data_IF_780350345596
#
_entry.id   IF_780350345596
#
_cell.length_a   1.000
_cell.length_b   1.000
_cell.length_c   1.000
_cell.angle_alpha   90.00
_cell.angle_beta   90.00
_cell.angle_gamma   90.00
#
_symmetry.space_group_name_H-M   'P 1'
#
loop_
_entity.id
_entity.type
_entity.pdbx_description
1 polymer ?
#
# COMPACT_ATOMS: atom_id res chain seq x y z
N UNK A 1 -27.90 9.93 15.86
CA UNK A 1 -27.29 8.43 15.41
C UNK A 1 -25.92 9.53 14.62
N UNK A 2 -25.19 9.80 15.64
CA UNK A 2 -23.82 10.40 14.39
C UNK A 2 -23.40 9.25 13.58
N UNK A 3 -23.13 9.80 12.30
CA UNK A 3 -22.41 8.89 11.47
C UNK A 3 -20.64 8.73 11.65
N UNK A 4 -20.05 8.10 11.70
CA UNK A 4 -18.18 8.27 11.52
C UNK A 4 -18.04 9.09 10.80
N UNK A 5 -17.42 10.24 11.05
CA UNK A 5 -16.22 10.83 10.15
C UNK A 5 -15.49 10.34 9.86
N UNK A 6 -15.56 10.01 8.34
CA UNK A 6 -14.59 9.91 7.38
C UNK A 6 -13.26 10.96 7.03
N UNK A 7 -12.24 10.69 7.68
CA UNK A 7 -11.16 11.73 7.41
C UNK A 7 -10.99 12.15 5.94
N UNK A 8 -11.42 12.95 4.69
CA UNK A 8 -10.73 12.96 3.55
C UNK A 8 -10.07 13.84 3.76
N UNK A 9 -9.32 14.72 4.20
CA UNK A 9 -8.53 15.77 4.27
C UNK A 9 -7.40 16.06 5.32
N UNK A 10 -6.11 15.49 5.81
CA UNK A 10 -5.74 16.46 6.68
C UNK A 10 -4.62 17.54 5.93
N UNK A 11 -4.70 19.06 6.61
CA UNK A 11 -4.23 20.06 6.65
C UNK A 11 -2.97 20.45 7.63
N UNK A 12 -1.53 20.43 6.94
CA UNK A 12 -0.39 20.91 7.46
C UNK A 12 0.50 22.41 7.22
N UNK A 13 -0.16 23.12 7.72
CA UNK A 13 0.18 24.33 6.91
C UNK A 13 -0.73 24.72 5.60
N UNK A 14 0.65 24.75 4.58
CA UNK A 14 0.31 24.56 3.32
C UNK A 14 0.22 23.33 2.40
N UNK A 15 0.34 22.02 3.36
CA UNK A 15 0.40 20.62 2.90
C UNK A 15 -1.02 20.37 2.80
N UNK A 16 -0.83 19.49 2.15
CA UNK A 16 -2.43 18.46 2.03
C UNK A 16 -2.44 16.99 1.77
N UNK A 17 -2.85 16.46 2.54
CA UNK A 17 -3.28 14.41 2.08
C UNK A 17 -4.73 14.71 2.19
N UNK A 18 -4.49 13.93 1.13
CA UNK A 18 -6.32 13.04 0.57
C UNK A 18 -5.66 11.58 0.69
N UNK A 19 -6.93 11.29 0.90
CA UNK A 19 -6.73 9.87 0.49
C UNK A 19 -7.81 9.59 -0.34
N UNK A 20 -6.94 9.02 -1.25
CA UNK A 20 -7.58 8.72 -3.49
C UNK A 20 -9.06 8.10 -2.90
N UNK A 21 -8.77 6.82 -1.48
CA UNK A 21 -10.29 5.74 -1.87
C UNK A 21 -11.27 6.57 -1.33
N UNK A 22 -11.15 7.67 -0.49
CA UNK A 22 -12.42 8.70 -0.67
C UNK A 22 -12.63 9.94 -1.60
N UNK A 23 -11.73 9.90 -2.61
CA UNK A 23 -12.04 10.39 -4.06
C UNK A 23 -12.98 9.40 -4.92
N UNK A 24 -12.39 8.11 -4.77
CA UNK A 24 -12.97 7.21 -6.33
C UNK A 24 -12.74 5.42 -5.20
N UNK A 25 -13.68 5.14 -5.08
CA UNK A 25 -14.08 4.04 -5.00
C UNK A 25 -14.06 2.49 -5.26
N UNK A 26 -12.30 2.60 -6.59
CA UNK A 26 -11.96 1.58 -7.09
C UNK A 26 -10.70 1.26 -6.79
N UNK A 27 -11.12 0.08 -6.48
CA UNK A 27 -9.87 -0.97 -6.28
C UNK A 27 -8.35 -0.04 -6.96
N UNK A 28 -7.57 -0.31 -6.92
CA UNK A 28 -5.94 0.28 -7.28
C UNK A 28 -5.88 -0.29 -8.45
N UNK A 29 -6.48 -1.49 -8.79
CA UNK A 29 -6.15 -2.47 -9.55
C UNK A 29 -7.52 -2.13 -11.13
N UNK A 30 -8.48 -1.22 -11.01
CA UNK A 30 -9.88 -1.36 -11.64
C UNK A 30 -9.42 0.53 -12.31
N UNK A 31 -8.51 1.28 -11.35
CA UNK A 31 -7.90 2.77 -11.81
C UNK A 31 -7.69 2.66 -13.71
N UNK A 32 -7.15 1.81 -14.03
CA UNK A 32 -6.75 1.77 -15.40
C UNK A 32 -7.55 1.86 -16.33
N UNK A 33 -8.44 0.53 -16.28
CA UNK A 33 -9.77 0.76 -16.94
C UNK A 33 -10.64 2.22 -16.73
N UNK A 34 -10.94 2.60 -15.32
CA UNK A 34 -11.80 3.15 -15.23
C UNK A 34 -11.46 4.59 -15.94
N UNK A 35 -10.15 5.13 -16.09
CA UNK A 35 -9.04 6.20 -15.93
C UNK A 35 -9.66 5.98 -17.40
N UNK A 36 -9.53 4.82 -18.77
CA UNK A 36 -8.89 4.75 -20.13
C UNK A 36 -7.83 5.15 -20.06
N UNK A 37 -7.15 4.84 -19.70
CA UNK A 37 -5.47 4.72 -19.22
C UNK A 37 -4.85 3.44 -19.59
N UNK A 38 -4.29 3.79 -20.97
CA UNK A 38 -3.64 2.59 -21.72
C UNK A 38 -2.46 2.25 -20.97
N UNK A 39 -2.27 1.25 -19.80
CA UNK A 39 -0.67 1.39 -19.00
C UNK A 39 -0.87 -0.33 -19.13
N UNK A 40 0.19 -0.92 -19.23
CA UNK A 40 0.22 -2.60 -18.65
C UNK A 40 -0.25 -2.36 -17.59
N UNK A 41 -1.38 -4.23 -17.37
CA UNK A 41 -1.72 -4.38 -15.95
C UNK A 41 -0.52 -4.75 -14.80
N UNK A 42 -0.77 -4.47 -13.96
CA UNK A 42 0.40 -4.47 -12.54
C UNK A 42 0.64 -5.99 -12.78
N UNK A 43 1.99 -6.03 -12.45
CA UNK A 43 2.79 -7.74 -12.18
C UNK A 43 2.22 -8.15 -10.60
N UNK A 44 2.16 -9.35 -10.66
CA UNK A 44 2.05 -9.96 -9.33
C UNK A 44 3.31 -9.58 -8.55
N UNK A 45 3.41 -9.30 -7.09
CA UNK A 45 4.11 -8.51 -6.46
C UNK A 45 4.56 -9.59 -4.99
N UNK A 46 5.74 -10.17 -4.93
CA UNK A 46 5.99 -11.37 -4.02
C UNK A 46 5.89 -10.57 -2.84
N UNK A 47 4.89 -10.11 -1.90
CA UNK A 47 4.71 -9.88 -0.45
C UNK A 47 5.64 -10.57 0.67
N UNK A 48 5.81 -11.77 0.66
CA UNK A 48 6.95 -12.13 1.39
C UNK A 48 8.16 -11.98 1.72
N UNK A 49 8.47 -12.09 -0.11
CA UNK A 49 9.82 -11.57 -0.59
C UNK A 49 10.61 -10.20 -0.35
N UNK A 50 9.09 -9.33 -0.11
CA UNK A 50 9.81 -8.09 0.02
C UNK A 50 10.17 -7.39 1.38
N UNK A 51 11.61 -8.15 2.00
CA UNK A 51 12.50 -7.51 3.12
C UNK A 51 13.50 -6.74 2.53
N UNK A 52 14.02 -6.20 3.59
CA UNK A 52 15.37 -5.35 3.64
C UNK A 52 16.32 -6.17 3.48
N UNK A 53 16.75 -7.38 4.15
CA UNK A 53 16.99 -8.45 3.66
C UNK A 53 17.16 -9.00 2.22
N UNK A 54 16.27 -8.86 1.45
CA UNK A 54 16.76 -9.17 0.14
C UNK A 54 16.98 -7.85 -0.92
N UNK A 55 16.98 -6.82 -0.30
CA UNK A 55 17.06 -5.34 -1.44
C UNK A 55 18.64 -5.54 -2.15
N UNK A 56 18.52 -5.29 -3.39
CA UNK A 56 19.51 -5.39 -4.20
C UNK A 56 20.30 -7.07 -4.39
N UNK A 57 19.68 -7.74 -3.88
CA UNK A 57 19.60 -9.21 -4.20
C UNK A 57 19.36 -9.78 -5.58
N UNK A 58 20.02 -10.16 -6.52
CA UNK A 58 19.10 -10.96 -7.66
C UNK A 58 18.80 -12.54 -7.66
N UNK A 59 18.28 -12.16 -8.25
CA UNK A 59 17.43 -14.03 -8.42
C UNK A 59 17.71 -14.20 -10.08
N UNK A 60 18.32 -15.31 -10.15
CA UNK A 60 18.23 -16.14 -11.41
C UNK A 60 16.64 -16.32 -12.05
N UNK A 61 16.01 -15.81 -11.03
CA UNK A 61 14.27 -16.75 -11.26
C UNK A 61 13.33 -15.83 -10.71
N UNK A 62 12.15 -16.20 -10.63
CA UNK A 62 11.47 -15.32 -9.86
C UNK A 62 11.29 -15.94 -8.10
N UNK A 63 11.64 -14.92 -7.75
CA UNK A 63 10.68 -15.53 -6.32
C UNK A 63 9.90 -16.07 -5.66
N UNK A 64 10.40 -17.51 -4.82
CA UNK A 64 9.56 -18.60 -4.34
C UNK A 64 7.66 -17.97 -4.92
N UNK A 65 6.87 -19.10 -5.48
CA UNK A 65 5.08 -19.00 -5.83
C UNK A 65 4.43 -18.18 -4.46
N UNK A 66 5.23 -19.26 -3.15
CA UNK A 66 4.29 -18.86 -2.05
C UNK A 66 4.66 -17.18 -0.81
N UNK A 67 5.54 -16.62 -2.02
CA UNK A 67 5.98 -15.19 -1.68
C UNK A 67 4.99 -14.51 -1.92
N UNK A 68 3.94 -14.67 -3.25
CA UNK A 68 3.02 -14.03 -3.65
C UNK A 68 1.55 -14.28 -3.08
N UNK A 69 1.58 -14.60 -1.76
CA UNK A 69 0.15 -14.96 -1.23
C UNK A 69 -0.93 -15.73 -1.88
N UNK A 70 -0.50 -17.16 -2.81
CA UNK A 70 -1.38 -17.81 -3.68
C UNK A 70 -3.09 -18.16 -2.42
N UNK A 71 -2.79 -18.45 -0.95
CA UNK A 71 -3.64 -18.83 -0.61
C UNK A 71 -5.03 -17.68 -0.22
N UNK A 72 -4.12 -16.25 -0.40
CA UNK A 72 -5.13 -15.27 -0.52
C UNK A 72 -6.16 -14.70 -1.54
N UNK A 73 -5.70 -15.43 -2.68
CA UNK A 73 -5.90 -15.11 -3.91
C UNK A 73 -7.51 -15.71 -4.25
N UNK A 74 -8.18 -14.98 -5.30
CA UNK A 74 -9.73 -15.61 -5.60
C UNK A 74 -9.28 -16.31 -7.02
N UNK A 75 -9.92 -17.72 -6.73
CA UNK A 75 -9.76 -18.79 -7.55
C UNK A 75 -9.43 -17.75 -9.14
N UNK A 76 -10.47 -17.37 -9.71
CA UNK A 76 -10.14 -16.63 -11.05
C UNK A 76 -8.65 -16.01 -11.22
N UNK A 77 -8.21 -15.19 -10.00
CA UNK A 77 -7.07 -14.46 -9.95
C UNK A 77 -5.92 -15.76 -9.75
N UNK A 78 -5.34 -16.90 -9.01
CA UNK A 78 -5.20 -17.64 -8.77
C UNK A 78 -4.74 -18.15 -10.15
N UNK A 79 -5.85 -18.70 -11.38
CA UNK A 79 -5.38 -19.03 -12.12
C UNK A 79 -4.47 -18.36 -13.27
N UNK A 80 -4.79 -16.94 -13.16
CA UNK A 80 -4.20 -16.31 -14.02
C UNK A 80 -2.61 -15.95 -13.36
N UNK A 81 -2.61 -16.03 -11.99
CA UNK A 81 -1.15 -16.01 -11.44
C UNK A 81 -0.34 -17.23 -11.78
N UNK A 82 -1.15 -17.97 -11.54
CA UNK A 82 -0.15 -19.39 -11.70
C UNK A 82 0.68 -19.68 -12.91
N UNK A 83 -0.41 -19.39 -13.98
CA UNK A 83 -0.21 -19.43 -15.42
C UNK A 83 0.79 -18.85 -15.63
N UNK A 84 0.51 -17.13 -15.36
CA UNK A 84 2.05 -15.91 -15.32
C UNK A 84 3.34 -16.63 -14.37
N UNK A 85 2.86 -16.83 -13.67
CA UNK A 85 4.27 -17.50 -13.05
C UNK A 85 5.23 -18.53 -13.72
N UNK A 86 4.36 -19.68 -13.78
CA UNK A 86 5.16 -20.68 -14.83
C UNK A 86 5.62 -20.04 -16.07
N UNK A 87 5.06 -19.43 -16.95
CA UNK A 87 5.29 -18.29 -17.80
C UNK A 87 6.69 -18.07 -17.59
N UNK A 88 6.89 -17.12 -16.40
CA UNK A 88 7.84 -16.06 -16.23
C UNK A 88 8.92 -16.73 -15.35
N UNK A 89 8.81 -17.72 -15.05
CA UNK A 89 9.52 -18.64 -13.56
C UNK A 89 11.26 -17.87 -13.93
N UNK A 90 11.85 -18.23 -14.81
CA UNK A 90 13.10 -18.37 -15.35
C UNK A 90 13.50 -16.75 -15.53
N UNK A 91 12.52 -15.90 -15.30
CA UNK A 91 12.88 -14.48 -15.61
C UNK A 91 13.60 -13.78 -13.79
N UNK A 92 15.00 -13.24 -14.18
CA UNK A 92 15.47 -12.46 -13.49
C UNK A 92 14.89 -11.46 -12.37
N UNK A 93 14.95 -11.69 -11.29
CA UNK A 93 14.39 -10.79 -10.62
C UNK A 93 15.04 -10.36 -9.19
N UNK A 94 15.81 -8.87 -9.06
CA UNK A 94 15.87 -8.17 -8.41
C UNK A 94 14.71 -7.33 -7.34
N UNK A 95 14.89 -7.45 -6.56
CA UNK A 95 13.88 -6.73 -5.56
C UNK A 95 15.00 -5.27 -5.18
N UNK A 96 14.22 -4.22 -5.99
CA UNK A 96 14.90 -2.75 -6.16
C UNK A 96 14.85 -2.44 -4.55
N UNK A 97 15.50 -1.97 -3.63
CA UNK A 97 15.26 -1.23 -2.61
C UNK A 97 14.61 0.02 -3.10
N UNK A 98 13.43 0.63 -3.00
CA UNK A 98 12.72 1.40 -2.97
C UNK A 98 12.75 2.31 -1.78
N UNK A 99 13.81 3.45 -1.46
CA UNK A 99 13.93 4.01 -0.70
C UNK A 99 13.45 4.21 0.88
N UNK A 100 14.26 2.59 1.25
CA UNK A 100 14.45 2.09 2.36
C UNK A 100 15.65 1.37 3.32
N UNK A 101 16.19 2.55 3.88
CA UNK A 101 17.08 2.42 4.86
C UNK A 101 16.30 3.13 6.34
N UNK A 102 15.13 2.91 5.96
CA UNK A 102 14.05 3.68 6.84
C UNK A 102 12.70 2.64 7.44
N UNK A 103 13.05 1.84 8.24
CA UNK A 103 11.97 0.93 8.94
C UNK A 103 10.60 1.47 9.95
N UNK A 104 11.00 3.22 9.84
CA UNK A 104 10.66 4.27 10.44
C UNK A 104 9.82 5.18 9.82
N UNK A 105 9.21 5.09 8.55
CA UNK A 105 9.23 6.51 7.81
C UNK A 105 7.58 6.83 8.03
N UNK A 106 6.73 5.06 8.57
CA UNK A 106 5.30 5.58 8.79
C UNK A 106 5.49 5.70 10.82
N UNK A 107 6.22 5.42 11.26
CA UNK A 107 6.36 6.27 12.62
C UNK A 107 6.88 7.39 12.49
N UNK A 108 7.74 7.64 12.12
CA UNK A 108 7.97 9.32 12.27
C UNK A 108 6.75 10.01 11.20
N UNK A 109 5.77 9.82 9.97
CA UNK A 109 4.94 10.40 9.68
C UNK A 109 4.00 10.35 11.01
N UNK A 110 3.89 9.43 11.69
CA UNK A 110 2.86 9.09 12.77
C UNK A 110 3.05 10.22 13.70
N UNK A 111 4.27 10.55 14.41
CA UNK A 111 4.80 11.11 15.74
C UNK A 111 4.20 12.71 14.81
N UNK A 112 5.14 13.02 13.84
CA UNK A 112 4.47 14.33 13.07
C UNK A 112 3.23 14.74 13.26
N UNK A 113 2.19 13.45 12.83
CA UNK A 113 0.76 13.83 12.93
C UNK A 113 0.27 13.82 14.02
N UNK A 114 0.92 13.12 15.62
CA UNK A 114 0.67 13.34 17.06
C UNK A 114 0.62 14.76 17.18
N UNK A 115 2.11 14.85 17.08
CA UNK A 115 2.89 16.54 17.08
C UNK A 115 1.68 17.50 16.81
N UNK A 116 1.48 17.30 15.15
CA UNK A 116 0.58 18.14 14.77
C UNK A 116 -0.96 18.60 15.77
N UNK A 117 -1.46 17.38 15.96
CA UNK A 117 -2.53 16.69 16.86
C UNK A 117 -2.56 17.59 18.40
N UNK A 118 -1.61 17.62 18.70
CA UNK A 118 -0.91 18.28 20.02
C UNK A 118 -1.24 19.70 19.80
N UNK A 119 -0.63 20.31 19.01
CA UNK A 119 -0.11 21.57 18.39
C UNK A 119 -1.60 22.39 18.28
N UNK A 120 -2.41 21.65 17.50
CA UNK A 120 -3.97 22.30 16.78
C UNK A 120 -4.74 21.90 17.76
N UNK A 121 -4.94 20.70 18.67
CA UNK A 121 -6.06 20.68 19.43
C UNK A 121 -6.79 19.34 18.70
N UNK A 122 -6.13 18.78 18.00
CA UNK A 122 -6.52 17.90 16.87
C UNK A 122 -6.84 16.27 17.74
N UNK A 123 -8.09 15.44 17.57
CA UNK A 123 -7.36 14.03 18.05
C UNK A 123 -7.38 13.24 16.74
N UNK A 124 -6.39 12.40 16.85
CA UNK A 124 -6.04 12.27 15.37
C UNK A 124 -5.92 10.70 15.74
N UNK A 125 -6.68 9.36 15.24
CA UNK A 125 -6.59 8.17 15.23
C UNK A 125 -5.71 7.36 13.91
N UNK A 126 -4.96 6.33 14.25
CA UNK A 126 -4.15 5.62 12.94
C UNK A 126 -4.31 4.22 13.43
N UNK A 127 -3.44 3.68 12.37
CA UNK A 127 -3.97 2.11 12.17
C UNK A 127 -3.24 1.24 13.64
N UNK A 128 -2.08 1.61 13.74
CA UNK A 128 -1.17 1.58 15.28
C UNK A 128 -1.73 1.50 16.36
N UNK A 129 -2.99 2.41 16.41
CA UNK A 129 -3.66 2.76 18.05
C UNK A 129 -4.99 2.02 17.72
N UNK A 130 -5.39 1.08 17.52
CA UNK A 130 -6.82 0.27 17.11
C UNK A 130 -7.72 0.78 16.15
N UNK A 131 -6.84 0.69 14.76
CA UNK A 131 -7.63 0.20 13.50
C UNK A 131 -7.98 1.87 12.63
N UNK A 132 -8.15 2.24 11.39
CA UNK A 132 -8.72 2.94 10.88
C UNK A 132 -10.09 3.44 11.07
N UNK A 133 -11.00 4.40 10.98
CA UNK A 133 -10.74 5.93 10.81
C UNK A 133 -11.53 6.71 11.44
N UNK A 134 -11.43 7.53 12.52
CA UNK A 134 -11.97 8.51 12.89
C UNK A 134 -11.23 9.85 13.70
N UNK A 135 -11.10 11.23 13.27
CA UNK A 135 -10.46 11.97 13.72
C UNK A 135 -11.82 13.21 14.31
N UNK A 136 -12.16 13.46 15.43
CA UNK A 136 -13.22 14.33 15.75
C UNK A 136 -12.40 15.66 15.84
N UNK A 137 -12.88 16.84 15.55
CA UNK A 137 -12.90 18.23 15.87
C UNK A 137 -13.88 19.09 16.76
N UNK A 138 -13.68 19.34 17.80
CA UNK A 138 -14.68 20.14 18.82
C UNK A 138 -14.64 21.65 18.55
#
# INVERSE_FOLDING_TARGET
MMGDLKIYQIKAGKVFFRDFWMLSQNRLADLPNTLELDIPAKLYFPHKYNKNSNFGIRLPHLPPFEDYCPGGMKEKDYEKFAAWYEENYETEFELEGGFEKADNQSKIAVKYLEWLAYRDGVKVRHACNGGLRVARVH
#
